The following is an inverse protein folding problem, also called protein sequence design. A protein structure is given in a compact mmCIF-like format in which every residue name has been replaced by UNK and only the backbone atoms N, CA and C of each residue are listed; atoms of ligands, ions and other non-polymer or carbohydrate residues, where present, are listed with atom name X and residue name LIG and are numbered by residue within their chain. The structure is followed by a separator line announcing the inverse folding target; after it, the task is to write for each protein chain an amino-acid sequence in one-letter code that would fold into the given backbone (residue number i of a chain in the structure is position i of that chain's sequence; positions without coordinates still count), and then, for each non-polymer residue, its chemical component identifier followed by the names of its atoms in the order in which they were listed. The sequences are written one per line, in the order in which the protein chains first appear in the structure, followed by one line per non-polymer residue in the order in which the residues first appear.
data_IF_073214682523
#
_entry.id   IF_073214682523
#
_cell.length_a   1.000
_cell.length_b   1.000
_cell.length_c   1.000
_cell.angle_alpha   90.00
_cell.angle_beta   90.00
_cell.angle_gamma   90.00
#
_symmetry.space_group_name_H-M   'P 1'
#
loop_
_entity.id
_entity.type
_entity.pdbx_description
1 polymer ?
#
# COMPACT_ATOMS: atom_id res chain seq x y z
N UNK A 1 21.76 -0.35 20.04
CA UNK A 1 20.34 -0.47 18.75
C UNK A 1 19.84 -1.77 18.70
N UNK A 2 19.14 -2.15 19.16
CA UNK A 2 18.09 -3.50 18.47
C UNK A 2 17.33 -3.08 17.14
N UNK A 3 17.69 -3.96 15.84
CA UNK A 3 16.90 -4.15 14.75
C UNK A 3 15.99 -4.95 15.42
N UNK A 4 14.48 -4.25 14.83
CA UNK A 4 13.29 -5.60 14.71
C UNK A 4 13.16 -5.24 13.05
N UNK A 5 12.71 -6.62 12.49
CA UNK A 5 11.88 -6.75 11.73
C UNK A 5 10.23 -7.36 12.20
N UNK A 6 9.37 -5.74 11.22
CA UNK A 6 8.44 -6.12 11.81
C UNK A 6 7.72 -6.49 10.82
N UNK A 7 7.90 -6.68 9.21
CA UNK A 7 6.79 -7.54 8.16
C UNK A 7 8.50 -8.48 7.56
N UNK A 8 8.13 -9.25 7.52
CA UNK A 8 9.00 -10.50 6.61
C UNK A 8 8.18 -10.47 5.48
N UNK A 9 8.90 -9.99 4.29
CA UNK A 9 8.39 -10.16 2.54
C UNK A 9 9.52 -11.40 2.45
N UNK A 10 9.00 -12.04 1.56
CA UNK A 10 9.50 -13.60 1.38
C UNK A 10 10.43 -12.97 0.32
N UNK A 11 10.64 -12.04 -0.45
CA UNK A 11 11.60 -11.95 -1.48
C UNK A 11 13.06 -11.97 -1.61
N UNK A 12 13.53 -11.47 0.50
CA UNK A 12 14.57 -11.64 0.73
C UNK A 12 15.44 -12.92 0.55
N UNK A 13 14.59 -14.13 0.74
CA UNK A 13 14.14 -15.63 0.36
C UNK A 13 14.82 -15.85 -1.19
N UNK A 14 14.32 -15.34 -1.86
CA UNK A 14 14.82 -15.82 -3.32
C UNK A 14 16.51 -16.20 -3.59
N UNK A 15 16.97 -17.27 -3.70
CA UNK A 15 17.49 -17.87 -4.21
C UNK A 15 18.23 -17.66 -5.66
N UNK A 16 19.41 -17.49 -6.27
CA UNK A 16 19.89 -17.72 -7.15
C UNK A 16 19.98 -18.71 -8.73
N UNK A 17 18.86 -19.62 -7.53
CA UNK A 17 19.27 -20.97 -8.17
C UNK A 17 18.04 -21.92 -7.92
N UNK A 18 16.75 -21.55 -7.65
CA UNK A 18 15.04 -21.66 -6.90
C UNK A 18 14.62 -20.97 -7.19
N UNK A 19 14.33 -19.56 -7.50
CA UNK A 19 13.39 -18.77 -7.37
C UNK A 19 12.52 -18.93 -6.21
N UNK A 20 11.25 -18.65 -6.33
CA UNK A 20 10.36 -19.07 -5.17
C UNK A 20 8.65 -19.49 -6.20
N UNK A 21 9.16 -20.38 -5.46
CA UNK A 21 7.55 -21.62 -5.78
C UNK A 21 6.68 -21.89 -4.55
N UNK A 22 6.07 -21.29 -4.32
CA UNK A 22 5.32 -21.39 -2.42
C UNK A 22 4.42 -22.47 -2.76
N UNK A 23 3.60 -22.84 -4.08
CA UNK A 23 2.69 -23.36 -4.12
C UNK A 23 2.90 -24.52 -4.74
N UNK A 24 4.32 -25.23 -5.09
CA UNK A 24 4.77 -26.23 -5.80
C UNK A 24 3.88 -26.42 -7.20
N UNK A 25 3.82 -25.12 -7.66
CA UNK A 25 3.15 -25.42 -9.40
C UNK A 25 4.13 -25.92 -10.02
N UNK A 26 5.46 -25.30 -10.19
CA UNK A 26 6.65 -25.34 -11.35
C UNK A 26 6.44 -24.03 -11.63
N UNK A 27 6.00 -23.00 -11.36
CA UNK A 27 6.31 -21.48 -11.65
C UNK A 27 6.69 -20.63 -10.76
N UNK A 28 7.45 -19.87 -11.08
CA UNK A 28 7.58 -19.05 -9.53
C UNK A 28 6.33 -18.03 -9.08
N UNK A 29 6.40 -17.71 -8.33
CA UNK A 29 5.32 -16.65 -7.48
C UNK A 29 5.58 -15.53 -7.65
N UNK A 30 4.57 -14.78 -7.35
CA UNK A 30 4.77 -13.44 -6.88
C UNK A 30 4.76 -13.23 -5.45
N UNK A 31 5.43 -11.96 -5.09
CA UNK A 31 5.53 -11.72 -3.69
C UNK A 31 5.13 -10.69 -3.07
N UNK A 32 4.68 -10.43 -1.95
CA UNK A 32 4.75 -9.00 -1.59
C UNK A 32 5.98 -8.20 -1.18
N UNK A 33 6.07 -7.10 -1.59
CA UNK A 33 6.71 -6.73 -1.14
C UNK A 33 6.45 -5.05 -0.57
N UNK A 34 7.45 -4.08 0.01
CA UNK A 34 7.25 -2.45 0.27
C UNK A 34 7.45 -1.92 -0.79
N UNK A 35 6.45 -0.92 -1.23
CA UNK A 35 6.76 0.12 -2.27
C UNK A 35 7.74 0.86 -1.89
N UNK A 36 8.62 1.47 -1.14
CA UNK A 36 9.67 2.65 -0.61
C UNK A 36 9.00 3.19 0.20
N UNK A 37 7.73 3.61 -0.06
CA UNK A 37 7.16 4.52 0.75
C UNK A 37 6.81 4.03 2.38
N UNK A 38 6.95 4.65 3.03
CA UNK A 38 6.89 4.24 4.69
C UNK A 38 6.78 5.73 5.71
N UNK A 39 6.10 5.61 6.79
CA UNK A 39 6.67 6.45 7.87
C UNK A 39 5.92 5.72 8.92
N UNK A 40 7.00 6.45 10.29
CA UNK A 40 7.09 5.66 11.59
C UNK A 40 6.43 6.99 12.36
N UNK A 41 5.56 6.55 13.36
CA UNK A 41 4.53 7.28 14.69
C UNK A 41 5.18 6.39 15.48
N UNK A 42 5.28 7.57 16.62
CA UNK A 42 5.72 6.93 18.10
C UNK A 42 4.41 7.53 18.88
N UNK A 43 3.91 6.65 19.22
CA UNK A 43 2.63 6.97 20.23
C UNK A 43 2.78 7.72 21.82
N UNK A 44 2.13 7.91 22.52
CA UNK A 44 1.83 8.64 23.80
C UNK A 44 2.39 7.78 24.54
N UNK A 45 3.01 5.98 24.46
CA UNK A 45 3.12 5.17 25.15
C UNK A 45 4.37 4.73 24.72
N UNK A 46 4.98 5.54 23.89
CA UNK A 46 6.10 4.90 22.81
C UNK A 46 6.62 3.65 22.18
N UNK A 47 5.17 3.28 21.87
CA UNK A 47 4.51 2.36 20.83
C UNK A 47 5.01 2.83 19.32
N UNK A 48 5.56 2.10 18.79
CA UNK A 48 6.10 2.38 17.31
C UNK A 48 4.75 1.94 16.69
N UNK A 49 4.46 2.37 15.43
CA UNK A 49 3.12 2.27 14.43
C UNK A 49 4.13 2.99 12.93
N UNK A 50 3.99 1.51 12.39
CA UNK A 50 4.28 1.46 11.07
C UNK A 50 3.69 1.57 9.89
N UNK A 51 3.53 2.75 8.85
CA UNK A 51 2.81 2.46 7.48
C UNK A 51 3.59 2.08 6.70
N UNK A 52 3.06 1.47 5.03
CA UNK A 52 3.91 1.87 3.99
C UNK A 52 2.76 1.40 3.15
N UNK A 53 3.35 1.48 1.96
CA UNK A 53 2.53 0.67 0.66
C UNK A 53 2.75 -0.44 0.59
N UNK A 54 2.17 -1.38 -0.20
CA UNK A 54 2.16 -2.60 -0.67
C UNK A 54 2.48 -2.73 -2.10
N UNK A 55 3.39 -3.47 -2.58
CA UNK A 55 3.83 -4.13 -3.39
C UNK A 55 3.95 -5.28 -4.05
N UNK A 56 3.90 -6.01 -5.08
CA UNK A 56 4.16 -7.00 -5.72
C UNK A 56 5.15 -7.41 -6.23
N UNK A 57 6.22 -8.27 -6.26
CA UNK A 57 7.32 -8.43 -6.97
C UNK A 57 7.37 -9.44 -8.23
N UNK A 58 7.96 -10.09 -8.66
CA UNK A 58 7.85 -11.36 -9.46
C UNK A 58 9.73 -11.36 -10.02
N UNK A 59 10.32 -12.86 -9.88
CA UNK A 59 11.36 -12.93 -10.77
C UNK A 59 11.39 -14.22 -11.35
N UNK A 60 10.65 -14.29 -12.32
CA UNK A 60 10.75 -15.91 -12.82
C UNK A 60 12.15 -16.06 -13.54
N UNK A 61 13.05 -15.68 -13.81
CA UNK A 61 14.48 -16.31 -14.35
C UNK A 61 15.43 -15.24 -13.60
N UNK A 62 15.58 -16.02 -12.42
CA UNK A 62 17.33 -15.62 -11.10
C UNK A 62 17.80 -15.13 -12.37
N UNK A 63 18.20 -15.58 -13.40
CA UNK A 63 19.86 -15.85 -13.98
C UNK A 63 19.81 -14.89 -14.97
N UNK A 64 18.72 -13.80 -15.67
CA UNK A 64 18.86 -12.92 -16.71
C UNK A 64 19.37 -11.27 -15.49
N UNK A 65 19.03 -11.31 -14.13
CA UNK A 65 18.99 -10.06 -13.65
C UNK A 65 17.97 -9.15 -13.60
N UNK A 66 16.82 -9.22 -14.28
CA UNK A 66 15.66 -8.32 -14.64
C UNK A 66 14.66 -9.35 -13.79
N UNK A 67 14.08 -8.07 -13.08
CA UNK A 67 12.95 -8.28 -12.19
C UNK A 67 11.56 -7.25 -12.25
N UNK A 68 10.20 -7.75 -12.23
CA UNK A 68 8.95 -7.55 -11.66
C UNK A 68 8.55 -6.50 -10.98
N UNK A 69 8.16 -5.49 -10.96
CA UNK A 69 7.43 -5.12 -9.92
C UNK A 69 6.25 -4.46 -10.54
N UNK A 70 5.10 -4.51 -9.69
CA UNK A 70 3.94 -4.16 -10.10
C UNK A 70 3.09 -2.95 -9.24
N UNK A 71 2.95 -2.11 -9.27
CA UNK A 71 2.41 -1.04 -8.96
C UNK A 71 1.43 -0.59 -8.95
N UNK A 72 0.71 -1.50 -9.39
CA UNK A 72 -0.80 -1.35 -9.36
C UNK A 72 -1.85 -2.44 -7.98
N UNK A 73 -0.71 -2.91 -7.52
CA UNK A 73 -0.86 -3.39 -6.27
C UNK A 73 -1.73 -2.64 -5.01
N UNK A 74 -2.84 -2.83 -4.85
CA UNK A 74 -3.52 -1.75 -3.75
C UNK A 74 -3.49 -2.63 -2.25
N UNK A 75 -3.78 -1.40 -1.49
CA UNK A 75 -3.64 -1.51 0.31
C UNK A 75 -2.23 -0.93 0.86
N UNK A 76 -2.90 -0.25 1.99
CA UNK A 76 -1.98 0.25 2.74
C UNK A 76 -1.85 -0.59 4.04
N UNK A 77 -0.26 -0.87 4.32
CA UNK A 77 -0.08 -1.62 5.33
C UNK A 77 0.24 -0.63 6.52
N UNK A 78 -0.50 -1.68 8.04
CA UNK A 78 0.03 -1.20 8.93
C UNK A 78 0.62 -2.55 9.68
N UNK A 79 1.31 -1.93 10.76
CA UNK A 79 2.60 -2.53 11.69
C UNK A 79 2.36 -1.84 13.19
N UNK A 80 1.86 -2.85 14.15
CA UNK A 80 2.38 -1.96 15.77
C UNK A 80 3.11 -2.75 16.47
N UNK A 81 4.38 -2.05 17.18
CA UNK A 81 4.69 -3.39 18.04
C UNK A 81 3.99 -4.41 18.80
N UNK A 82 2.34 -4.18 19.56
CA UNK A 82 1.82 -5.48 19.74
C UNK A 82 1.60 -7.19 18.78
N UNK A 83 1.93 -6.55 17.48
CA UNK A 83 1.70 -7.25 16.65
C UNK A 83 2.68 -8.63 16.34
N UNK A 84 3.85 -8.41 17.19
CA UNK A 84 4.79 -8.97 17.05
C UNK A 84 6.12 -8.85 16.10
N UNK A 85 6.98 -9.31 16.10
CA UNK A 85 8.77 -9.10 14.75
C UNK A 85 7.55 -10.32 13.72
N UNK A 86 8.08 -10.47 12.84
CA UNK A 86 8.36 -10.89 11.63
C UNK A 86 6.92 -11.48 11.25
N UNK A 87 5.73 -10.34 11.35
CA UNK A 87 4.23 -10.17 10.53
C UNK A 87 4.69 -10.85 8.72
N UNK A 88 4.44 -12.51 8.99
CA UNK A 88 4.11 -12.52 7.62
C UNK A 88 3.09 -12.28 6.65
N UNK A 89 3.49 -11.86 5.52
CA UNK A 89 2.58 -11.33 4.09
C UNK A 89 1.76 -13.09 3.82
N UNK A 90 0.52 -13.39 3.58
CA UNK A 90 0.36 -14.64 2.38
C UNK A 90 1.07 -14.29 1.09
N UNK A 91 1.31 -15.03 0.42
CA UNK A 91 1.43 -15.12 -0.63
C UNK A 91 -0.30 -14.52 -2.23
N UNK A 92 0.51 -13.89 -2.69
CA UNK A 92 -0.57 -13.38 -3.70
C UNK A 92 -0.99 -13.99 -4.63
N UNK A 93 -2.49 -14.26 -4.65
CA UNK A 93 -2.85 -15.30 -5.56
C UNK A 93 -3.13 -14.28 -6.97
N UNK A 94 -3.50 -15.21 -7.93
CA UNK A 94 -3.93 -14.27 -9.26
C UNK A 94 -4.86 -13.55 -9.48
N UNK A 95 -5.72 -13.85 -8.60
CA UNK A 95 -6.75 -12.99 -8.57
C UNK A 95 -7.06 -11.61 -7.55
N UNK A 96 -6.01 -11.77 -6.98
CA UNK A 96 -5.90 -10.83 -5.70
C UNK A 96 -4.78 -9.74 -6.86
N UNK A 97 -4.65 -9.51 -7.96
CA UNK A 97 -4.19 -8.56 -8.37
C UNK A 97 -4.43 -6.88 -8.02
N UNK A 98 -5.72 -6.64 -7.83
CA UNK A 98 -6.48 -5.53 -7.20
C UNK A 98 -6.42 -5.04 -5.43
N UNK A 99 -7.03 -6.23 -4.87
CA UNK A 99 -7.17 -6.52 -3.59
C UNK A 99 -6.15 -7.25 -2.80
N UNK A 100 -5.91 -6.65 -1.61
CA UNK A 100 -5.00 -7.51 -0.33
C UNK A 100 -6.21 -7.76 0.73
N UNK A 101 -6.00 -8.95 1.08
CA UNK A 101 -7.24 -9.05 2.60
C UNK A 101 -6.39 -9.40 3.73
N UNK A 102 -4.76 -9.01 3.40
CA UNK A 102 -4.32 -9.38 4.00
C UNK A 102 -4.57 -8.30 5.68
N UNK A 103 -4.68 -9.13 6.98
CA UNK A 103 -5.03 -8.77 8.32
C UNK A 103 -4.31 -7.26 8.34
N UNK A 104 -3.12 -6.43 7.85
CA UNK A 104 -2.56 -5.90 7.79
C UNK A 104 -2.77 -4.41 7.12
N UNK A 105 -3.89 -4.96 6.20
CA UNK A 105 -4.07 -3.66 5.43
C UNK A 105 -5.12 -2.99 5.64
N UNK A 106 -4.78 -1.57 5.92
CA UNK A 106 -5.71 -0.73 6.61
C UNK A 106 -6.67 0.54 5.82
N UNK A 107 -6.41 0.33 4.84
CA UNK A 107 -6.98 1.21 3.35
C UNK A 107 -6.79 0.25 2.23
N UNK A 108 -7.65 0.94 1.36
CA UNK A 108 -7.33 0.74 0.02
C UNK A 108 -7.35 1.46 -0.99
N UNK A 109 -6.88 1.97 -2.28
CA UNK A 109 -8.06 2.90 -3.04
C UNK A 109 -9.16 2.28 -3.70
N UNK A 110 -10.18 3.10 -4.00
CA UNK A 110 -12.14 2.71 -3.65
C UNK A 110 -12.38 1.54 -5.25
N UNK A 111 -12.78 1.10 -5.40
CA UNK A 111 -13.63 0.67 -6.45
C UNK A 111 -14.81 1.12 -6.46
N UNK A 112 -14.86 2.09 -7.67
CA UNK A 112 -16.20 3.13 -7.30
C UNK A 112 -17.55 2.40 -7.99
N UNK A 113 -17.45 2.31 -9.06
CA UNK A 113 -18.45 1.54 -9.87
C UNK A 113 -18.09 -0.10 -9.65
N UNK A 114 -17.69 -0.80 -9.18
CA UNK A 114 -17.28 -1.99 -8.40
C UNK A 114 -17.15 -2.85 -9.58
N UNK A 115 -16.32 -2.73 -10.23
CA UNK A 115 -16.27 -3.37 -11.81
C UNK A 115 -14.60 -4.73 -11.47
N UNK A 116 -14.66 -4.38 -9.88
CA UNK A 116 -13.15 -4.65 -9.80
C UNK A 116 -11.48 -4.10 -9.95
N UNK A 117 -11.65 -3.11 -10.97
CA UNK A 117 -10.82 -2.47 -11.21
C UNK A 117 -10.57 -1.23 -10.54
N UNK A 118 -9.46 -0.58 -9.95
CA UNK A 118 -9.49 0.67 -9.51
C UNK A 118 -9.18 1.80 -10.28
N UNK A 119 -8.67 1.57 -11.28
CA UNK A 119 -7.68 2.38 -11.93
C UNK A 119 -7.58 2.58 -13.30
N UNK A 120 -8.87 2.39 -13.91
CA UNK A 120 -9.12 2.73 -15.21
C UNK A 120 -7.88 2.21 -16.05
N UNK A 121 -7.07 0.89 -15.79
CA UNK A 121 -5.94 0.58 -16.47
C UNK A 121 -6.06 0.55 -18.41
N UNK A 122 -7.53 0.19 -18.84
CA UNK A 122 -7.09 -0.15 -20.18
C UNK A 122 -7.81 0.72 -21.03
N UNK A 123 -8.37 1.80 -20.19
CA UNK A 123 -9.29 3.10 -20.79
C UNK A 123 -8.08 4.38 -21.56
N UNK A 124 -7.59 4.97 -20.71
CA UNK A 124 -6.85 6.20 -20.25
C UNK A 124 -4.79 5.59 -20.51
N UNK A 125 -4.63 5.04 -20.17
CA UNK A 125 -2.84 4.52 -21.01
C UNK A 125 -1.93 5.47 -19.83
N UNK A 126 -2.22 6.10 -19.11
CA UNK A 126 -1.27 6.94 -18.03
C UNK A 126 -2.18 7.26 -16.84
N UNK A 127 -0.75 6.89 -16.28
CA UNK A 127 -0.86 6.93 -14.33
C UNK A 127 0.53 7.57 -14.17
N UNK A 128 0.28 8.90 -13.42
CA UNK A 128 1.99 9.09 -12.77
C UNK A 128 2.77 8.03 -12.22
N UNK A 129 3.88 6.93 -12.66
CA UNK A 129 4.24 5.92 -11.69
C UNK A 129 5.39 6.70 -10.49
N UNK A 130 5.31 6.79 -9.62
CA UNK A 130 5.83 7.21 -8.45
C UNK A 130 6.73 5.91 -8.47
N UNK A 131 6.50 4.74 -8.97
CA UNK A 131 6.65 3.63 -8.02
C UNK A 131 5.86 3.07 -6.63
N UNK A 132 4.95 3.67 -6.50
CA UNK A 132 3.94 3.72 -5.33
C UNK A 132 2.79 2.47 -5.90
N UNK A 133 1.96 2.03 -4.92
CA UNK A 133 1.37 1.11 -5.11
C UNK A 133 0.18 2.13 -4.90
N UNK A 134 -1.07 1.59 -5.37
CA UNK A 134 -2.44 2.17 -5.17
C UNK A 134 -2.88 3.12 -4.40
N UNK A 135 -2.40 2.40 -2.76
CA UNK A 135 -2.55 3.55 -1.58
C UNK A 135 -1.28 3.54 -1.04
N UNK A 136 -0.80 4.36 -0.96
CA UNK A 136 0.74 4.93 -0.61
C UNK A 136 0.86 6.50 -0.23
N UNK A 137 2.59 6.22 0.22
CA UNK A 137 2.64 7.69 0.51
C UNK A 137 1.80 8.37 1.86
N UNK A 138 2.16 7.02 2.66
CA UNK A 138 1.54 7.95 4.42
C UNK A 138 2.11 8.71 4.88
N UNK A 139 1.25 9.44 5.98
CA UNK A 139 1.80 10.16 6.82
C UNK A 139 1.10 10.46 7.87
N UNK A 140 1.93 10.38 9.13
CA UNK A 140 0.66 10.05 10.02
C UNK A 140 0.68 10.59 11.56
N UNK A 141 0.07 11.04 12.34
CA UNK A 141 -0.09 11.74 13.27
C UNK A 141 -0.54 11.34 14.65
N UNK A 142 -0.38 11.77 16.27
CA UNK A 142 -1.80 11.64 16.89
C UNK A 142 -1.87 12.60 17.44
N UNK A 143 -3.00 12.99 18.23
CA UNK A 143 -3.21 13.85 19.05
C UNK A 143 -3.27 13.48 20.64
N UNK A 144 -3.42 14.62 21.35
CA UNK A 144 -2.75 14.09 22.79
C UNK A 144 -3.96 13.23 23.28
N UNK A 145 -4.81 12.82 22.99
CA UNK A 145 -5.97 11.90 23.32
C UNK A 145 -5.48 10.31 23.17
N UNK A 146 -4.40 10.43 22.18
CA UNK A 146 -3.84 9.14 21.41
C UNK A 146 -4.54 8.38 20.29
N UNK A 147 -5.44 9.47 19.65
CA UNK A 147 -6.29 8.90 18.33
C UNK A 147 -4.92 9.44 17.54
N UNK A 148 -4.68 8.32 16.72
CA UNK A 148 -4.19 7.87 15.46
C UNK A 148 -4.79 8.65 14.09
N UNK A 149 -4.20 9.59 13.16
CA UNK A 149 -4.67 10.03 11.84
C UNK A 149 -3.50 9.89 10.67
N UNK A 150 -3.88 9.07 9.42
CA UNK A 150 -2.98 8.82 8.58
C UNK A 150 -3.68 9.22 7.45
N UNK A 151 -2.88 10.29 6.81
CA UNK A 151 -2.82 10.56 4.96
C UNK A 151 -2.34 9.61 3.88
N UNK A 152 -2.98 9.48 3.24
CA UNK A 152 -2.27 8.56 2.19
C UNK A 152 -2.66 8.73 0.52
N UNK A 153 -1.91 8.67 -0.20
CA UNK A 153 -2.57 8.70 -1.58
C UNK A 153 -2.95 7.78 -2.22
N UNK A 154 -3.99 8.18 -2.74
CA UNK A 154 -4.92 6.80 -3.48
C UNK A 154 -5.56 7.32 -5.02
N UNK A 155 -5.33 6.01 -5.83
CA UNK A 155 -5.84 6.72 -7.41
C UNK A 155 -7.10 6.57 -6.74
N UNK A 156 -7.95 7.73 -7.35
CA UNK A 156 -9.16 7.99 -7.56
C UNK A 156 -10.11 7.37 -9.27
N UNK A 157 -10.93 6.21 -8.88
CA UNK A 157 -11.64 5.80 -9.84
C UNK A 157 -12.19 6.52 -11.13
N UNK A 158 -12.43 7.00 -11.93
CA UNK A 158 -12.63 7.60 -12.79
C UNK A 158 -12.58 9.00 -12.86
N UNK A 159 -11.38 9.45 -11.82
CA UNK A 159 -10.69 10.57 -11.84
C UNK A 159 -9.51 10.76 -12.40
N UNK A 160 -9.83 11.19 -13.84
CA UNK A 160 -8.82 11.49 -15.35
C UNK A 160 -8.58 12.73 -16.04
N UNK A 161 -8.00 12.47 -16.86
CA UNK A 161 -8.00 13.88 -17.70
C UNK A 161 -8.10 13.25 -19.65
N UNK A 162 -8.57 11.81 -19.29
CA UNK A 162 -8.40 10.71 -20.66
C UNK A 162 -7.03 10.81 -21.27
N UNK A 163 -6.03 11.08 -20.30
CA UNK A 163 -4.66 10.66 -20.64
C UNK A 163 -3.99 10.25 -19.00
N UNK A 164 -4.18 10.24 -18.32
CA UNK A 164 -4.10 9.96 -16.67
C UNK A 164 -4.72 9.92 -15.89
N UNK A 165 -4.55 8.83 -15.02
CA UNK A 165 -5.98 8.71 -13.72
C UNK A 165 -5.11 9.96 -13.05
N UNK A 166 -5.13 10.68 -11.72
CA UNK A 166 -5.48 11.09 -10.80
C UNK A 166 -5.43 10.39 -9.37
N UNK A 167 -4.19 10.48 -8.76
CA UNK A 167 -3.98 10.16 -6.62
C UNK A 167 -5.22 11.26 -6.29
N UNK A 168 -5.56 10.96 -5.43
CA UNK A 168 -6.20 12.15 -4.02
C UNK A 168 -5.39 11.71 -2.66
N UNK A 169 -5.55 12.67 -2.10
CA UNK A 169 -5.43 12.56 -0.70
C UNK A 169 -6.69 11.93 -0.05
N UNK A 170 -6.20 10.71 1.19
CA UNK A 170 -7.01 10.00 1.75
C UNK A 170 -6.85 10.70 2.77
N UNK A 171 -7.77 10.55 3.91
CA UNK A 171 -7.53 10.19 5.32
C UNK A 171 -8.79 9.04 5.82
N UNK A 172 -7.48 8.26 6.74
CA UNK A 172 -8.49 7.59 7.96
C UNK A 172 -8.06 7.49 9.61
N UNK A 173 -8.45 7.28 10.47
CA UNK A 173 -8.39 7.25 11.58
C UNK A 173 -8.62 5.59 12.43
N UNK A 174 -8.09 6.10 13.16
CA UNK A 174 -8.01 4.90 14.72
C UNK A 174 -8.29 5.69 16.27
N UNK A 175 -9.12 5.62 17.26
CA UNK A 175 -9.71 5.82 17.83
C UNK A 175 -9.32 4.66 18.79
N UNK A 176 -8.62 3.91 19.19
CA UNK A 176 -8.23 2.36 19.88
C UNK A 176 -6.90 2.04 19.51
N UNK A 177 -6.00 2.89 19.27
CA UNK A 177 -4.81 2.96 19.16
C UNK A 177 -4.20 1.82 18.00
N UNK A 178 -4.83 1.78 16.92
CA UNK A 178 -4.65 1.17 16.02
C UNK A 178 -4.80 -0.53 15.66
N UNK A 179 -6.10 -0.57 16.50
CA UNK A 179 -6.82 -1.84 16.51
C UNK A 179 -7.92 -2.35 15.34
N UNK A 180 -8.79 -0.68 14.98
CA UNK A 180 -9.50 -0.69 14.10
C UNK A 180 -9.13 0.74 13.35
N UNK A 181 -9.90 0.71 12.10
CA UNK A 181 -9.79 1.71 11.11
C UNK A 181 -10.89 2.09 10.79
N UNK A 182 -10.94 3.92 10.66
CA UNK A 182 -12.43 4.10 9.60
C UNK A 182 -12.07 3.91 8.35
N UNK A 183 -13.31 3.99 7.09
CA UNK A 183 -12.73 3.61 6.23
C UNK A 183 -12.52 5.42 5.60
N UNK A 184 -11.93 5.25 4.73
CA UNK A 184 -11.38 6.40 3.89
C UNK A 184 -12.11 7.41 3.26
N UNK A 185 -11.68 8.61 3.59
CA UNK A 185 -12.12 10.19 3.27
C UNK A 185 -11.60 10.95 2.45
N UNK A 186 -11.82 10.84 1.29
CA UNK A 186 -10.81 12.13 0.38
C UNK A 186 -11.38 13.19 0.64
N UNK A 187 -9.77 13.91 0.93
CA UNK A 187 -9.50 15.26 1.76
C UNK A 187 -9.43 16.40 0.81
N UNK A 188 -8.99 15.68 -0.60
CA UNK A 188 -9.05 16.70 -1.73
C UNK A 188 -10.03 16.42 -2.90
N UNK A 189 -11.48 16.51 -2.48
CA UNK A 189 -12.16 16.00 -3.62
C UNK A 189 -12.16 16.82 -4.64
N UNK A 190 -12.79 16.21 -5.81
CA UNK A 190 -13.42 16.41 -7.12
C UNK A 190 -13.57 18.26 -7.21
N UNK A 191 -14.67 18.83 -6.58
CA UNK A 191 -15.37 19.70 -6.77
C UNK A 191 -14.69 20.88 -7.02
N UNK A 192 -13.94 21.05 -6.20
CA UNK A 192 -13.21 21.95 -6.27
C UNK A 192 -12.26 22.71 -7.17
N UNK A 193 -11.61 21.67 -8.22
CA UNK A 193 -11.29 21.76 -9.27
C UNK A 193 -11.53 20.48 -10.91
N UNK A 194 -12.31 20.32 -10.56
CA UNK A 194 -13.26 19.16 -11.70
C UNK A 194 -12.33 18.12 -11.78
N UNK A 195 -11.99 17.63 -10.50
CA UNK A 195 -11.31 15.96 -10.32
C UNK A 195 -9.71 15.95 -11.19
N UNK A 196 -9.02 16.90 -11.83
CA UNK A 196 -8.46 16.61 -12.32
C UNK A 196 -6.70 17.39 -12.47
N UNK A 197 -6.69 16.89 -10.70
CA UNK A 197 -5.28 17.39 -9.85
C UNK A 197 -4.99 16.28 -9.22
N UNK A 198 -3.58 16.22 -9.53
CA UNK A 198 -2.44 14.90 -8.87
C UNK A 198 -2.13 15.44 -7.80
N UNK A 199 -2.52 14.63 -6.32
CA UNK A 199 -2.89 15.26 -4.78
C UNK A 199 -1.63 14.38 -4.46
N UNK A 200 -0.27 14.15 -4.22
CA UNK A 200 0.49 13.42 -3.42
C UNK A 200 1.18 13.96 -2.52
N UNK A 201 1.96 12.91 -1.68
CA UNK A 201 2.87 13.56 -0.45
C UNK A 201 1.97 14.25 0.81
N UNK A 202 0.89 14.36 0.76
CA UNK A 202 0.47 15.21 2.16
C UNK A 202 1.36 14.54 3.25
N UNK A 203 1.58 15.99 4.02
CA UNK A 203 2.14 16.12 5.49
C UNK A 203 1.32 16.21 6.27
N UNK A 204 1.44 15.23 7.68
CA UNK A 204 0.58 15.85 8.78
C UNK A 204 1.62 16.63 9.49
N UNK A 205 1.00 17.36 10.52
CA UNK A 205 1.53 17.98 11.72
C UNK A 205 0.88 17.11 12.82
N UNK A 206 2.52 17.73 14.13
CA UNK A 206 1.78 16.68 14.98
C UNK A 206 1.27 17.90 16.31
#
# INVERSE_FOLDING_TARGET
WIRTTFIDFPVDKYSLDSGLDLDSTGTFDMVYSTDNYGTVLIDNNDKAHIFTGNMRYLDDDLADGVSSWFPLTNGLLYWNEDMGADTTLPTPQDSDLWYSETPIVIAQARDLNCDIEVAGYDSTGGYALYYASLSSMPSAGITSSGDIYVTFSAYTEDVDNSIQVFRHVNIIRSLDGGATWSEPIDITPHDIWNGQQECVFASMVK
#
